data_IF_804230911509
#
_entry.id   IF_804230911509
#
_cell.length_a   1.000
_cell.length_b   1.000
_cell.length_c   1.000
_cell.angle_alpha   90.00
_cell.angle_beta   90.00
_cell.angle_gamma   90.00
#
_symmetry.space_group_name_H-M   'P 1'
#
loop_
_entity.id
_entity.type
_entity.pdbx_description
1 polymer ?
#
# COMPACT_ATOMS: atom_id res chain seq x y z
N UNK A 1 -8.88 -12.57 6.26
CA UNK A 1 -9.28 -11.55 5.79
C UNK A 1 -8.21 -10.44 5.97
N UNK A 2 -8.66 -9.59 5.06
CA UNK A 2 -7.29 -8.56 4.76
C UNK A 2 -8.20 -7.29 6.02
N UNK A 3 -6.76 -6.86 6.34
CA UNK A 3 -7.29 -5.53 7.11
C UNK A 3 -6.26 -4.21 7.04
N UNK A 4 -7.32 -3.23 5.78
CA UNK A 4 -6.46 -2.30 5.38
C UNK A 4 -6.79 -1.75 6.32
N UNK A 5 -5.12 -1.01 6.66
CA UNK A 5 -5.01 0.34 6.89
C UNK A 5 -4.67 1.87 5.94
N UNK A 6 -5.71 2.64 6.32
CA UNK A 6 -5.35 3.73 5.36
C UNK A 6 -4.28 5.06 6.13
N UNK A 7 -3.18 5.13 6.20
CA UNK A 7 -2.73 6.38 6.62
C UNK A 7 -2.56 7.99 5.78
N UNK A 8 -3.26 8.74 5.81
CA UNK A 8 -3.59 10.42 4.86
C UNK A 8 -3.11 11.56 5.81
N UNK A 9 -3.42 12.22 5.09
CA UNK A 9 -3.41 13.86 6.12
C UNK A 9 -4.62 14.82 5.25
N UNK A 10 -5.35 14.03 4.45
CA UNK A 10 -6.82 14.82 4.00
C UNK A 10 -7.70 14.31 3.34
N UNK A 11 -9.01 14.69 3.75
CA UNK A 11 -10.10 14.04 3.33
C UNK A 11 -10.26 13.97 1.98
N UNK A 12 -9.81 14.53 0.90
CA UNK A 12 -9.75 14.16 -0.24
C UNK A 12 -9.04 12.52 -0.51
N UNK A 13 -7.67 13.18 -0.25
CA UNK A 13 -7.07 11.38 -0.63
C UNK A 13 -7.68 10.21 0.89
N UNK A 14 -8.54 10.45 1.62
CA UNK A 14 -9.07 9.62 2.30
C UNK A 14 -10.53 9.46 1.03
N UNK A 15 -11.38 9.71 0.34
CA UNK A 15 -12.41 9.50 -0.55
C UNK A 15 -11.66 8.48 -1.65
N UNK A 16 -10.37 9.23 -1.96
CA UNK A 16 -9.75 8.57 -3.22
C UNK A 16 -9.36 7.37 -2.64
N UNK A 17 -8.45 7.09 -1.90
CA UNK A 17 -7.87 5.70 -1.03
C UNK A 17 -9.34 4.78 -1.15
N UNK A 18 -9.80 5.32 -0.03
CA UNK A 18 -11.20 4.12 -0.29
C UNK A 18 -11.58 3.81 -1.05
N UNK A 19 -12.33 4.73 -2.02
CA UNK A 19 -13.16 4.12 -3.22
C UNK A 19 -12.47 3.08 -4.04
N UNK A 20 -11.24 3.00 -4.51
CA UNK A 20 -10.42 2.88 -5.45
C UNK A 20 -9.82 1.00 -4.67
N UNK A 21 -9.89 1.44 -3.27
CA UNK A 21 -9.32 0.28 -2.66
C UNK A 21 -10.82 -1.04 -2.17
N UNK A 22 -12.08 -0.13 -2.54
CA UNK A 22 -13.38 -0.33 -2.28
C UNK A 22 -13.70 -1.33 -3.63
N UNK A 23 -13.81 -0.34 -4.26
CA UNK A 23 -13.94 -1.27 -5.79
C UNK A 23 -12.97 -2.27 -6.69
N UNK A 24 -11.73 -1.90 -6.53
CA UNK A 24 -10.96 -3.01 -6.74
C UNK A 24 -11.46 -4.33 -5.68
N UNK A 25 -11.25 -4.23 -4.70
CA UNK A 25 -10.92 -5.36 -3.84
C UNK A 25 -12.84 -6.42 -4.05
N UNK A 26 -14.20 -5.33 -4.16
CA UNK A 26 -15.27 -5.88 -5.02
C UNK A 26 -15.20 -6.62 -6.25
N UNK A 27 -14.04 -6.11 -7.04
CA UNK A 27 -14.23 -6.86 -8.45
C UNK A 27 -13.15 -8.08 -8.06
N UNK A 28 -12.71 -8.02 -6.94
CA UNK A 28 -11.65 -9.78 -6.86
C UNK A 28 -13.02 -10.37 -5.88
N UNK A 29 -13.80 -10.00 -5.27
CA UNK A 29 -14.59 -10.69 -4.81
C UNK A 29 -13.94 -10.77 -2.93
N UNK A 30 -13.53 -9.79 -3.11
CA UNK A 30 -12.90 -9.49 -1.82
C UNK A 30 -13.79 -8.28 -0.59
N UNK A 31 -13.74 -8.41 0.68
CA UNK A 31 -14.45 -7.48 1.27
C UNK A 31 -13.35 -7.35 2.60
N UNK A 32 -12.36 -6.83 2.49
CA UNK A 32 -11.50 -6.00 3.68
C UNK A 32 -12.59 -5.44 4.66
N UNK A 33 -12.07 -5.65 5.82
CA UNK A 33 -12.25 -4.23 6.73
C UNK A 33 -11.27 -3.18 6.47
N UNK A 34 -11.47 -1.62 6.28
CA UNK A 34 -11.06 -0.66 5.63
C UNK A 34 -11.01 0.40 6.93
N UNK A 35 -9.59 0.59 7.54
CA UNK A 35 -9.60 1.56 8.69
C UNK A 35 -8.93 2.88 8.14
N UNK A 36 -9.23 4.40 8.16
CA UNK A 36 -8.80 5.26 7.65
C UNK A 36 -8.64 5.97 9.01
N UNK A 37 -6.70 6.71 8.61
CA UNK A 37 -6.39 7.62 9.60
C UNK A 37 -5.40 8.58 9.43
N UNK A 38 -6.17 9.92 10.24
CA UNK A 38 -5.05 10.47 9.97
C UNK A 38 -4.04 11.55 10.95
N UNK A 39 -4.28 11.03 12.10
CA UNK A 39 -3.46 11.28 13.40
C UNK A 39 -2.42 9.83 13.29
N UNK A 40 -1.10 10.17 13.10
CA UNK A 40 -0.22 9.06 13.42
C UNK A 40 -0.09 8.37 14.88
N UNK A 41 -0.48 8.63 15.91
CA UNK A 41 -0.53 8.64 17.05
C UNK A 41 -1.39 7.61 17.17
N UNK A 42 -2.55 7.69 16.89
CA UNK A 42 -3.68 6.88 16.73
C UNK A 42 -3.60 5.73 15.91
N UNK A 43 -3.29 6.11 14.99
CA UNK A 43 -2.60 4.74 14.03
C UNK A 43 -1.50 4.22 14.41
N UNK A 44 -0.54 4.09 14.88
CA UNK A 44 0.04 3.48 15.60
C UNK A 44 -0.06 2.34 17.02
N UNK A 45 -0.99 3.19 17.87
CA UNK A 45 -1.10 2.50 18.96
C UNK A 45 -2.59 1.53 18.58
N UNK A 46 -2.81 1.78 17.12
CA UNK A 46 -4.01 0.81 16.77
C UNK A 46 -3.32 -0.44 16.17
N UNK A 47 -2.39 -0.29 15.30
CA UNK A 47 -1.51 -1.20 14.93
C UNK A 47 -0.77 -1.66 15.76
N UNK A 48 -0.23 -1.46 16.79
CA UNK A 48 0.54 -2.19 18.31
C UNK A 48 -0.40 -3.51 18.84
N UNK A 49 -1.77 -3.09 18.71
CA UNK A 49 -2.71 -3.88 19.66
C UNK A 49 -2.96 -4.89 18.29
N UNK A 50 -3.67 -4.32 17.39
CA UNK A 50 -4.26 -5.35 16.05
C UNK A 50 -3.20 -4.74 14.98
N UNK A 51 -2.41 -5.40 14.54
CA UNK A 51 -1.58 -5.26 13.31
C UNK A 51 -1.98 -5.19 12.07
N UNK A 52 -2.24 -4.10 10.92
CA UNK A 52 -3.01 -4.10 10.02
C UNK A 52 -2.47 -5.56 8.99
N UNK A 53 -2.90 -5.93 8.08
CA UNK A 53 -1.96 -7.01 6.79
C UNK A 53 -2.12 -6.05 6.00
N UNK A 54 -2.11 -5.19 5.95
CA UNK A 54 -2.13 -4.17 4.13
C UNK A 54 -2.20 -2.46 4.66
N UNK A 55 -1.34 -1.79 4.49
CA UNK A 55 -1.35 -0.42 4.54
C UNK A 55 -1.02 0.31 3.82
N UNK A 56 -1.68 1.24 3.50
CA UNK A 56 -1.28 2.42 2.43
C UNK A 56 -0.85 3.63 3.49
N UNK A 57 0.09 4.27 2.58
CA UNK A 57 1.09 5.82 3.39
C UNK A 57 0.67 6.40 2.63
N UNK A 58 -0.13 7.76 2.84
CA UNK A 58 0.40 8.88 1.74
C UNK A 58 -0.21 9.67 2.24
N UNK A 59 1.97 9.97 3.27
CA UNK A 59 2.27 11.49 3.60
C UNK A 59 2.77 12.05 3.10
N UNK A 60 2.89 13.20 3.27
CA UNK A 60 4.24 14.22 2.61
C UNK A 60 5.81 14.03 3.09
N UNK A 61 6.57 13.96 2.25
CA UNK A 61 7.94 14.47 2.71
C UNK A 61 8.31 13.55 3.59
N UNK A 62 8.75 14.05 4.73
CA UNK A 62 9.93 13.04 5.93
C UNK A 62 8.77 12.55 6.92
N UNK A 63 7.31 12.74 6.76
CA UNK A 63 6.46 12.61 7.64
C UNK A 63 5.86 10.87 7.22
N UNK A 64 6.10 10.76 5.93
CA UNK A 64 6.07 9.89 5.07
C UNK A 64 7.04 8.64 5.72
N UNK A 65 8.69 9.19 4.69
CA UNK A 65 9.57 8.19 5.63
C UNK A 65 9.62 7.40 6.74
N UNK A 66 9.01 8.85 7.79
CA UNK A 66 9.39 7.93 9.03
C UNK A 66 8.28 7.36 9.07
N UNK A 67 6.90 7.13 8.76
CA UNK A 67 5.34 6.06 9.08
C UNK A 67 6.30 4.93 8.87
N UNK A 68 6.74 5.17 7.56
CA UNK A 68 7.15 3.79 6.81
C UNK A 68 8.10 3.14 7.99
N UNK A 69 9.36 3.83 7.63
CA UNK A 69 10.29 3.33 9.08
C UNK A 69 9.61 2.68 10.71
N UNK A 70 8.93 3.65 10.52
CA UNK A 70 8.23 3.17 12.44
C UNK A 70 7.17 1.91 11.92
N UNK A 71 6.47 1.70 10.99
CA UNK A 71 5.88 0.86 10.70
C UNK A 71 6.42 -0.86 10.45
N UNK A 72 7.49 -0.28 9.79
CA UNK A 72 8.17 -1.87 9.37
C UNK A 72 8.90 -1.91 10.55
N UNK A 73 9.68 -1.59 11.04
CA UNK A 73 10.21 -1.81 12.82
C UNK A 73 8.96 -2.62 13.80
N UNK A 74 7.59 -1.91 13.44
CA UNK A 74 7.02 -2.36 14.22
C UNK A 74 6.27 -3.96 13.63
N UNK A 75 5.87 -3.41 12.69
CA UNK A 75 5.08 -5.11 12.24
C UNK A 75 5.85 -5.56 10.93
N UNK A 76 6.44 -6.28 11.20
CA UNK A 76 7.84 -6.95 10.03
C UNK A 76 7.09 -7.40 8.87
N UNK A 77 5.73 -7.91 9.10
CA UNK A 77 5.10 -8.91 7.65
C UNK A 77 4.18 -7.98 6.92
N UNK A 78 3.66 -6.54 7.68
CA UNK A 78 2.68 -6.01 6.93
C UNK A 78 3.02 -5.36 5.37
N UNK A 79 2.09 -5.67 4.82
CA UNK A 79 2.41 -5.29 3.27
C UNK A 79 2.06 -3.94 3.18
N UNK A 80 2.79 -3.10 2.34
CA UNK A 80 2.95 -1.23 2.33
C UNK A 80 2.54 -0.91 1.19
N UNK A 81 1.86 -0.30 0.35
CA UNK A 81 1.98 0.75 -0.68
C UNK A 81 2.12 2.15 0.27
N UNK A 82 3.20 2.57 -0.88
CA UNK A 82 3.73 4.34 -0.30
C UNK A 82 3.58 4.73 -0.89
N UNK A 83 2.59 5.92 -0.69
CA UNK A 83 2.56 7.43 -1.57
C UNK A 83 3.13 8.69 -1.38
N UNK A 84 4.10 9.21 -1.88
CA UNK A 84 4.75 10.33 -1.28
C UNK A 84 4.90 11.33 -2.25
N UNK A 85 5.08 12.48 -2.09
CA UNK A 85 5.40 13.78 -3.03
C UNK A 85 7.32 14.12 -3.22
N UNK A 86 7.86 13.00 -2.86
CA UNK A 86 9.38 13.01 -2.78
C UNK A 86 9.72 11.54 -3.56
N UNK A 87 10.87 11.64 -4.20
CA UNK A 87 11.35 9.97 -4.86
C UNK A 87 11.78 9.82 -3.68
N UNK A 88 11.23 8.68 -2.79
CA UNK A 88 11.85 7.84 -1.74
C UNK A 88 12.40 5.88 -2.24
N UNK A 89 11.94 5.91 -3.62
CA UNK A 89 12.01 4.66 -4.27
C UNK A 89 12.85 4.33 -3.64
N UNK A 90 14.45 4.46 -3.39
CA UNK A 90 15.43 3.52 -2.92
C UNK A 90 15.04 3.43 -1.41
N UNK A 91 14.73 3.84 -0.38
CA UNK A 91 14.40 3.85 0.74
C UNK A 91 12.90 2.70 0.55
N UNK A 92 12.02 3.03 -0.37
CA UNK A 92 11.31 2.21 -0.02
C UNK A 92 11.51 0.44 -0.63
N UNK A 93 12.76 0.60 -1.55
CA UNK A 93 13.17 -0.65 -1.51
C UNK A 93 13.67 -1.29 -0.21
N UNK A 94 14.60 -0.49 0.12
CA UNK A 94 15.19 -0.80 1.63
C UNK A 94 13.70 -1.70 2.85
N UNK A 95 13.35 -0.48 2.92
CA UNK A 95 11.72 -0.61 3.67
C UNK A 95 10.78 -2.30 3.22
N UNK A 96 11.04 -2.71 1.93
CA UNK A 96 10.34 -3.51 1.83
C UNK A 96 8.80 -3.14 1.54
N UNK A 97 8.68 -1.92 0.82
CA UNK A 97 7.09 -1.74 0.62
C UNK A 97 7.08 -2.46 -0.28
N UNK A 98 5.62 -2.99 -0.62
CA UNK A 98 5.31 -3.70 -1.34
C UNK A 98 5.59 -2.75 -3.09
N UNK A 99 4.79 -1.77 -3.08
CA UNK A 99 4.97 -0.80 -4.03
C UNK A 99 5.43 0.77 -3.49
N UNK A 100 5.61 1.43 -4.65
CA UNK A 100 6.04 2.70 -4.44
C UNK A 100 5.68 3.56 -5.71
N UNK A 101 4.33 5.06 -4.70
CA UNK A 101 3.85 5.79 -6.16
C UNK A 101 4.46 7.04 -5.54
N UNK A 102 4.84 7.85 -6.72
CA UNK A 102 4.66 9.04 -6.55
C UNK A 102 4.12 9.65 -7.01
N UNK A 103 3.36 11.12 -6.11
CA UNK A 103 2.41 11.78 -6.75
C UNK A 103 2.50 12.71 -7.82
N UNK A 104 1.48 13.19 -8.44
CA UNK A 104 0.28 12.70 -8.20
C UNK A 104 -0.19 11.18 -8.64
N UNK A 105 -0.44 10.75 -7.49
CA UNK A 105 -1.44 9.03 -7.69
C UNK A 105 -2.52 8.99 -7.94
N UNK A 106 -2.29 8.15 -9.75
CA UNK A 106 -3.32 7.99 -10.75
C UNK A 106 -4.30 6.79 -9.89
N UNK A 107 -5.70 6.26 -10.13
CA UNK A 107 -6.36 5.49 -10.21
C UNK A 107 -5.59 4.19 -11.38
N UNK A 108 -4.92 4.36 -12.37
CA UNK A 108 -4.58 3.25 -12.91
C UNK A 108 -3.24 2.75 -12.51
N UNK A 109 -2.60 3.77 -11.54
CA UNK A 109 -0.70 3.63 -10.81
C UNK A 109 -1.30 2.80 -9.96
N UNK A 110 -2.28 3.53 -8.80
CA UNK A 110 -2.70 2.99 -7.48
C UNK A 110 -3.43 1.52 -7.90
N UNK A 111 -3.90 0.98 -8.85
CA UNK A 111 -4.59 -0.07 -9.18
C UNK A 111 -3.69 -1.43 -9.17
N UNK A 112 -2.38 -0.91 -10.03
CA UNK A 112 -1.07 -1.83 -10.17
C UNK A 112 -1.04 -2.20 -8.88
N UNK A 113 -0.71 -1.29 -8.13
CA UNK A 113 0.04 -1.65 -6.53
C UNK A 113 -1.01 -2.80 -6.08
N UNK A 114 -2.57 -2.59 -6.00
CA UNK A 114 -3.17 -3.45 -5.18
C UNK A 114 -3.22 -4.49 -5.94
N UNK A 115 -2.85 -4.36 -7.24
CA UNK A 115 -2.95 -5.81 -8.15
C UNK A 115 -1.72 -6.85 -7.56
N UNK A 116 -0.58 -6.04 -6.79
CA UNK A 116 1.02 -6.69 -6.03
C UNK A 116 0.04 -7.22 -4.67
N UNK A 117 -0.55 -6.89 -3.95
CA UNK A 117 -1.17 -6.99 -2.75
C UNK A 117 -2.21 -7.99 -3.06
N UNK A 118 -3.51 -8.05 -3.78
CA UNK A 118 -4.16 -8.83 -3.78
C UNK A 118 -4.30 -10.03 -4.96
N UNK A 119 -3.56 -10.08 -5.58
CA UNK A 119 -3.86 -10.94 -7.04
C UNK A 119 -1.97 -11.80 -6.96
N UNK A 120 -1.44 -11.48 -6.06
CA UNK A 120 0.30 -11.46 -4.94
C UNK A 120 0.54 -13.40 -5.73
N UNK A 121 -0.62 -14.11 -5.07
CA UNK A 121 -0.21 -15.54 -4.97
C UNK A 121 -1.12 -16.01 -6.41
N UNK A 122 -1.91 -15.42 -7.00
CA UNK A 122 -2.68 -15.60 -8.68
C UNK A 122 -1.75 -15.09 -9.04
N UNK A 123 -1.15 -14.19 -9.41
CA UNK A 123 -0.15 -14.11 -10.03
C UNK A 123 1.00 -14.83 -10.10
N UNK A 124 1.47 -15.24 -8.65
CA UNK A 124 2.77 -16.13 -8.88
C UNK A 124 2.02 -17.58 -9.87
N UNK A 125 1.68 -17.57 -9.96
CA UNK A 125 0.74 -19.45 -9.90
C UNK A 125 1.43 -19.06 -11.72
N UNK A 126 0.01 -17.85 -12.09
CA UNK A 126 -0.35 -17.90 -13.66
C UNK A 126 0.71 -17.01 -14.06
N UNK A 127 1.47 -16.45 -13.36
CA UNK A 127 2.45 -15.50 -14.47
C UNK A 127 3.74 -16.04 -14.16
N UNK A 128 4.33 -17.24 -13.33
CA UNK A 128 5.17 -17.55 -12.52
C UNK A 128 6.40 -17.85 -14.04
N UNK A 129 5.82 -18.55 -15.41
CA UNK A 129 6.36 -18.93 -16.53
C UNK A 129 6.55 -18.54 -17.33
N UNK A 130 5.59 -16.88 -17.16
CA UNK A 130 5.96 -15.50 -18.00
C UNK A 130 6.18 -14.44 -17.07
N UNK A 131 5.94 -14.39 -15.95
CA UNK A 131 6.63 -13.39 -15.29
C UNK A 131 7.65 -12.72 -15.52
N UNK A 132 8.51 -13.37 -15.72
CA UNK A 132 10.07 -12.86 -16.20
C UNK A 132 10.15 -12.14 -17.16
N UNK A 133 9.20 -12.13 -18.34
CA UNK A 133 9.38 -11.67 -19.31
C UNK A 133 8.56 -10.37 -19.36
N UNK A 134 7.43 -10.24 -18.80
CA UNK A 134 6.72 -9.10 -18.83
C UNK A 134 7.44 -8.37 -17.98
N UNK A 135 7.70 -8.62 -17.17
CA UNK A 135 8.28 -7.30 -16.66
C UNK A 135 9.42 -7.37 -17.02
N UNK A 136 9.58 -7.63 -17.37
CA UNK A 136 10.77 -7.46 -17.65
C UNK A 136 10.88 -6.74 -18.76
N UNK A 137 9.43 -6.01 -18.83
CA UNK A 137 10.04 -5.44 -19.42
C UNK A 137 9.48 -4.53 -18.81
N UNK A 138 9.07 -4.71 -18.20
CA UNK A 138 8.96 -4.04 -17.95
C UNK A 138 9.09 -3.25 -16.92
N UNK A 139 9.09 -3.47 -16.70
CA UNK A 139 9.42 -3.39 -15.41
C UNK A 139 9.66 -3.27 -15.07
N UNK A 140 9.28 -3.36 -15.35
CA UNK A 140 9.73 -2.93 -14.93
C UNK A 140 9.60 -3.51 -15.10
#
# INVERSE_FOLDING_TARGET
MYRIAVLINSEAQEAFFTEQISQFCAECERFPVIETFRDQEQFFETAQKTPPTNVVIALPGVDGLNAVEHLRALCRNTRIIWCSDLDFSLHAFRLRADYFLLEPVTKAAFQQGLCVWLNEKNLVAQLRPNYAETNKEDYS
#
